data_IF_648807592536
#
_entry.id   IF_648807592536
#
_cell.length_a   1.000
_cell.length_b   1.000
_cell.length_c   1.000
_cell.angle_alpha   90.00
_cell.angle_beta   90.00
_cell.angle_gamma   90.00
#
_symmetry.space_group_name_H-M   'P 1'
#
loop_
_entity.id
_entity.type
_entity.pdbx_description
1 polymer ?
#
# COMPACT_ATOMS: atom_id res chain seq x y z
N UNK A 1 -54.69 -21.03 17.11
CA UNK A 1 -54.54 -21.01 15.59
C UNK A 1 -53.06 -22.34 15.56
N UNK A 2 -53.29 -22.74 14.19
CA UNK A 2 -52.23 -23.85 13.94
C UNK A 2 -51.08 -23.48 13.22
N UNK A 3 -49.60 -23.81 13.50
CA UNK A 3 -48.67 -23.38 12.84
C UNK A 3 -48.48 -24.71 11.87
N UNK A 4 -48.16 -24.42 10.52
CA UNK A 4 -47.94 -25.13 9.49
C UNK A 4 -46.50 -24.66 9.44
N UNK A 5 -45.60 -25.82 9.17
CA UNK A 5 -44.36 -25.40 8.90
C UNK A 5 -44.38 -25.77 7.12
N UNK A 6 -43.51 -24.64 6.70
CA UNK A 6 -43.66 -24.96 5.02
C UNK A 6 -41.93 -24.85 4.51
N UNK A 7 -41.93 -25.83 3.01
CA UNK A 7 -41.01 -25.40 2.38
C UNK A 7 -41.80 -24.92 0.99
N UNK A 8 -41.12 -23.92 0.88
CA UNK A 8 -42.00 -23.12 -0.72
C UNK A 8 -40.27 -22.79 -1.69
N UNK A 9 -40.37 -22.97 -3.11
CA UNK A 9 -40.10 -22.32 -4.09
C UNK A 9 -40.49 -21.51 -4.38
N UNK A 10 -39.44 -20.05 -4.20
CA UNK A 10 -39.02 -18.53 -5.03
C UNK A 10 -39.09 -18.92 -6.43
N UNK A 11 -39.85 -17.99 -7.14
CA UNK A 11 -39.68 -17.65 -8.50
C UNK A 11 -38.59 -17.97 -9.65
N UNK A 12 -37.54 -17.67 -8.30
CA UNK A 12 -36.48 -17.70 -9.60
C UNK A 12 -36.27 -19.35 -8.63
N UNK A 13 -36.50 -20.34 -7.90
CA UNK A 13 -36.35 -21.89 -8.26
C UNK A 13 -35.81 -22.44 -6.54
N UNK A 14 -35.46 -21.63 -5.77
CA UNK A 14 -35.02 -21.36 -4.72
C UNK A 14 -35.28 -21.66 -3.44
N UNK A 15 -35.58 -23.15 -2.90
CA UNK A 15 -36.19 -23.17 -1.62
C UNK A 15 -35.85 -22.50 -0.44
N UNK A 16 -36.96 -22.04 0.39
CA UNK A 16 -37.12 -21.54 1.68
C UNK A 16 -38.09 -22.54 2.32
N UNK A 17 -37.76 -22.43 4.18
CA UNK A 17 -38.83 -22.82 4.56
C UNK A 17 -38.75 -22.41 6.12
N UNK A 18 -40.10 -22.18 6.35
CA UNK A 18 -40.96 -21.16 7.29
C UNK A 18 -41.67 -21.99 8.12
N UNK A 19 -42.60 -21.10 8.80
CA UNK A 19 -43.91 -21.45 9.42
C UNK A 19 -44.76 -19.97 9.50
N UNK A 20 -46.27 -20.72 9.11
CA UNK A 20 -46.99 -19.46 8.81
C UNK A 20 -48.23 -20.32 9.60
N UNK A 21 -48.93 -18.94 10.43
CA UNK A 21 -49.98 -19.32 11.47
C UNK A 21 -51.44 -18.98 10.87
N UNK A 22 -52.18 -20.49 10.76
CA UNK A 22 -53.27 -20.13 10.17
C UNK A 22 -54.32 -21.51 11.05
N UNK A 23 -55.82 -20.98 10.35
CA UNK A 23 -56.92 -22.10 11.20
C UNK A 23 -56.78 -23.07 10.27
N UNK A 24 -56.37 -22.98 9.11
CA UNK A 24 -56.72 -24.61 8.11
C UNK A 24 -55.52 -24.18 7.28
N UNK A 25 -55.19 -25.89 6.77
CA UNK A 25 -54.33 -25.95 5.82
C UNK A 25 -54.25 -25.11 4.65
N UNK A 26 -55.56 -24.84 4.03
CA UNK A 26 -56.24 -24.57 2.85
C UNK A 26 -55.52 -22.78 2.79
N UNK A 27 -55.98 -22.01 3.92
CA UNK A 27 -55.58 -20.65 4.57
C UNK A 27 -54.11 -20.55 4.56
N UNK A 28 -53.52 -21.25 5.11
CA UNK A 28 -51.72 -21.42 5.06
C UNK A 28 -51.58 -21.28 3.36
N UNK A 29 -51.84 -22.54 2.43
CA UNK A 29 -51.82 -22.40 0.98
C UNK A 29 -51.97 -20.96 0.15
N UNK A 30 -53.21 -21.07 0.60
CA UNK A 30 -53.77 -19.42 -0.10
C UNK A 30 -53.08 -17.79 0.76
N UNK A 31 -51.75 -17.91 1.57
CA UNK A 31 -51.43 -17.09 1.92
C UNK A 31 -49.99 -17.06 1.45
N UNK A 32 -49.60 -18.42 1.36
CA UNK A 32 -48.04 -19.09 0.69
C UNK A 32 -48.02 -18.48 -1.26
N UNK A 33 -49.46 -18.60 -1.24
CA UNK A 33 -49.52 -18.50 -2.86
C UNK A 33 -49.63 -17.14 -3.23
N UNK A 34 -50.47 -16.52 -1.97
CA UNK A 34 -50.34 -15.03 -1.80
C UNK A 34 -49.30 -14.00 -2.18
N UNK A 35 -48.28 -14.87 -1.38
CA UNK A 35 -47.43 -14.14 -1.46
C UNK A 35 -45.87 -14.86 -2.49
N UNK A 36 -46.69 -15.01 -3.65
CA UNK A 36 -45.93 -15.34 -4.66
C UNK A 36 -45.16 -16.38 -5.14
N UNK A 37 -45.40 -17.30 -3.92
CA UNK A 37 -44.13 -19.09 -3.85
C UNK A 37 -44.83 -20.18 -4.01
N UNK A 38 -44.56 -20.85 -4.87
CA UNK A 38 -44.72 -21.97 -5.25
C UNK A 38 -44.62 -22.66 -3.71
N UNK A 39 -45.49 -23.44 -3.09
CA UNK A 39 -45.27 -24.67 -1.62
C UNK A 39 -44.92 -26.09 -2.57
N UNK A 40 -43.49 -26.26 -1.75
CA UNK A 40 -43.49 -27.68 -1.81
C UNK A 40 -43.43 -28.60 -0.55
N UNK A 41 -43.24 -28.33 -0.13
CA UNK A 41 -44.17 -29.10 1.31
C UNK A 41 -44.67 -28.21 2.35
N UNK A 42 -46.07 -28.90 3.35
CA UNK A 42 -47.05 -28.10 4.05
C UNK A 42 -47.10 -29.34 4.99
N UNK A 43 -46.76 -28.82 6.42
CA UNK A 43 -47.14 -29.64 7.18
C UNK A 43 -47.24 -29.22 8.52
N UNK A 44 -48.59 -29.50 9.27
CA UNK A 44 -48.96 -29.11 10.22
C UNK A 44 -48.19 -29.60 11.55
N UNK A 45 -47.21 -28.59 12.44
CA UNK A 45 -46.50 -29.09 13.45
C UNK A 45 -47.53 -29.37 14.62
N UNK A 46 -47.55 -30.88 14.67
CA UNK A 46 -47.60 -31.15 15.91
C UNK A 46 -47.01 -30.32 17.29
N UNK A 47 -46.97 -30.32 18.40
CA UNK A 47 -45.86 -29.72 18.90
C UNK A 47 -44.74 -30.26 19.32
N UNK A 48 -44.28 -31.43 19.12
CA UNK A 48 -42.72 -31.96 19.35
C UNK A 48 -41.71 -32.65 18.53
N UNK A 49 -41.86 -32.15 17.22
CA UNK A 49 -40.90 -32.59 16.15
C UNK A 49 -40.06 -31.35 15.51
N UNK A 50 -38.77 -31.03 16.04
CA UNK A 50 -37.52 -30.47 15.02
C UNK A 50 -36.79 -31.73 14.34
N UNK A 51 -36.44 -31.32 13.18
CA UNK A 51 -35.21 -31.65 12.12
C UNK A 51 -35.53 -31.25 11.01
N UNK A 52 -34.04 -30.37 10.89
CA UNK A 52 -33.12 -30.33 9.62
C UNK A 52 -32.10 -30.07 10.14
N UNK A 53 -31.02 -30.60 9.07
CA UNK A 53 -29.29 -30.79 9.42
C UNK A 53 -28.74 -28.82 9.83
N UNK A 54 -28.14 -29.13 10.62
CA UNK A 54 -27.57 -27.77 11.54
C UNK A 54 -26.38 -28.00 10.74
N UNK A 55 -25.59 -27.26 9.97
CA UNK A 55 -24.34 -26.96 9.82
C UNK A 55 -23.75 -26.01 10.93
N UNK A 56 -22.99 -26.33 11.93
CA UNK A 56 -22.27 -26.21 13.07
C UNK A 56 -21.71 -24.39 13.35
N UNK A 57 -21.73 -24.14 11.84
CA UNK A 57 -21.47 -22.64 11.78
C UNK A 57 -22.37 -21.89 11.51
N UNK A 58 -23.65 -22.26 11.51
CA UNK A 58 -25.19 -21.19 10.34
C UNK A 58 -25.67 -20.62 12.32
N UNK A 59 -26.02 -19.87 12.27
CA UNK A 59 -27.13 -19.14 13.20
C UNK A 59 -28.50 -18.52 12.85
N UNK A 60 -29.48 -19.03 13.35
CA UNK A 60 -30.96 -19.14 13.15
C UNK A 60 -31.04 -17.34 13.35
N UNK A 61 -31.66 -16.83 12.50
CA UNK A 61 -32.06 -15.33 12.87
C UNK A 61 -33.39 -15.51 12.45
N UNK A 62 -34.43 -14.12 13.16
CA UNK A 62 -35.63 -13.87 12.98
C UNK A 62 -35.62 -12.76 12.41
N UNK A 63 -36.17 -12.25 11.14
CA UNK A 63 -36.30 -11.14 10.80
C UNK A 63 -37.72 -10.92 10.70
N UNK A 64 -38.25 -9.36 10.77
CA UNK A 64 -39.65 -8.52 10.01
C UNK A 64 -39.06 -7.87 9.11
N UNK A 65 -40.07 -8.02 7.90
CA UNK A 65 -39.15 -7.38 6.67
C UNK A 65 -41.09 -7.10 5.96
N UNK A 66 -40.85 -5.95 4.98
CA UNK A 66 -41.72 -6.04 4.17
C UNK A 66 -41.72 -6.44 3.04
N UNK A 67 -42.31 -7.42 2.42
CA UNK A 67 -42.53 -7.93 0.82
C UNK A 67 -42.74 -6.60 0.00
N UNK A 68 -42.48 -6.85 -1.26
CA UNK A 68 -42.84 -6.20 -2.35
C UNK A 68 -44.03 -5.32 -2.35
N UNK A 69 -44.96 -5.67 -1.83
CA UNK A 69 -46.48 -5.05 -1.79
C UNK A 69 -46.46 -4.21 -0.87
N UNK A 70 -45.66 -4.43 0.52
CA UNK A 70 -45.60 -3.48 0.98
C UNK A 70 -45.68 -4.02 2.61
N UNK A 71 -46.41 -5.46 2.41
CA UNK A 71 -47.37 -6.17 3.51
C UNK A 71 -45.73 -6.39 4.43
N UNK A 72 -45.80 -6.23 5.71
CA UNK A 72 -45.28 -6.73 6.88
C UNK A 72 -45.35 -8.48 7.11
N UNK A 73 -44.61 -9.19 7.23
CA UNK A 73 -43.92 -10.54 7.08
C UNK A 73 -42.95 -10.98 8.62
N UNK A 74 -42.81 -11.97 9.14
CA UNK A 74 -41.97 -12.26 10.31
C UNK A 74 -41.48 -13.64 9.80
N UNK A 75 -40.25 -13.97 9.31
CA UNK A 75 -39.66 -15.29 9.48
C UNK A 75 -38.30 -15.29 9.71
N UNK A 76 -37.79 -16.60 9.30
CA UNK A 76 -36.70 -17.10 9.94
C UNK A 76 -35.88 -17.63 8.71
N UNK A 77 -34.48 -16.95 8.70
CA UNK A 77 -33.50 -17.19 8.05
C UNK A 77 -31.99 -17.81 8.89
N UNK A 78 -31.44 -18.72 7.95
CA UNK A 78 -30.13 -19.54 8.53
C UNK A 78 -28.96 -18.92 7.67
N UNK A 79 -27.96 -17.81 8.38
CA UNK A 79 -26.61 -17.56 7.81
C UNK A 79 -25.28 -17.57 9.33
N UNK A 80 -24.42 -17.30 8.47
CA UNK A 80 -22.97 -16.93 9.11
C UNK A 80 -22.95 -15.21 10.17
N UNK A 81 -23.46 -14.61 9.88
CA UNK A 81 -23.74 -13.41 10.83
C UNK A 81 -24.77 -12.52 10.14
N UNK A 82 -25.02 -11.50 11.20
CA UNK A 82 -26.41 -11.14 10.66
C UNK A 82 -26.13 -10.03 9.05
N UNK A 83 -24.73 -9.67 8.53
CA UNK A 83 -25.01 -9.10 8.01
C UNK A 83 -25.18 -9.47 6.55
N UNK A 84 -24.97 -11.06 6.65
CA UNK A 84 -25.11 -12.19 5.48
C UNK A 84 -26.34 -12.22 5.64
N UNK A 85 -26.98 -12.33 6.30
CA UNK A 85 -28.76 -12.62 6.91
C UNK A 85 -29.14 -11.34 6.22
N UNK A 86 -28.77 -10.27 6.36
CA UNK A 86 -29.49 -8.97 5.83
C UNK A 86 -28.87 -9.11 4.34
N UNK A 87 -27.89 -9.69 3.81
CA UNK A 87 -27.71 -9.20 2.49
C UNK A 87 -28.58 -10.45 1.89
N UNK A 88 -28.93 -11.64 2.26
CA UNK A 88 -29.98 -12.61 1.98
C UNK A 88 -31.32 -11.90 1.66
N UNK A 89 -31.69 -11.49 2.31
CA UNK A 89 -33.21 -10.49 2.31
C UNK A 89 -32.79 -10.03 1.43
N UNK A 90 -32.60 -8.71 1.23
CA UNK A 90 -32.60 -7.73 0.47
C UNK A 90 -32.33 -8.33 -1.46
N UNK A 91 -30.86 -8.97 -1.55
CA UNK A 91 -30.75 -9.05 -2.68
C UNK A 91 -31.53 -10.20 -2.92
N UNK A 92 -31.44 -11.81 -2.00
CA UNK A 92 -32.23 -12.83 -2.99
C UNK A 92 -33.73 -12.60 -2.92
N UNK A 93 -34.40 -11.93 -1.64
CA UNK A 93 -35.69 -12.05 -1.75
C UNK A 93 -36.48 -10.81 -1.80
N UNK A 94 -35.69 -9.86 -2.48
CA UNK A 94 -35.88 -8.57 -2.43
C UNK A 94 -37.13 -7.96 -1.12
N UNK A 95 -36.34 -8.19 0.23
CA UNK A 95 -37.63 -7.85 1.29
C UNK A 95 -37.06 -6.61 1.80
N UNK A 96 -37.42 -5.55 2.26
CA UNK A 96 -37.31 -4.50 2.57
C UNK A 96 -37.33 -4.96 3.93
N UNK A 97 -35.94 -5.23 5.29
CA UNK A 97 -35.98 -5.81 5.92
C UNK A 97 -36.17 -4.59 7.19
N UNK A 98 -37.02 -4.33 8.37
CA UNK A 98 -36.84 -3.47 9.26
C UNK A 98 -35.89 -3.99 10.27
N UNK A 99 -36.18 -5.36 10.54
CA UNK A 99 -35.24 -5.54 11.94
C UNK A 99 -35.04 -6.82 12.13
N UNK A 100 -33.88 -7.41 12.55
CA UNK A 100 -33.15 -8.54 12.51
C UNK A 100 -32.87 -8.75 13.77
N UNK A 101 -33.05 -10.42 14.36
CA UNK A 101 -31.84 -10.57 16.55
C UNK A 101 -32.02 -12.40 15.64
N UNK A 102 -30.94 -13.05 16.85
CA UNK A 102 -30.76 -14.20 16.58
C UNK A 102 -31.98 -15.03 17.47
N UNK A 103 -32.51 -16.20 16.88
CA UNK A 103 -33.28 -17.04 17.01
C UNK A 103 -33.20 -17.16 18.93
N UNK A 104 -34.14 -16.83 19.97
CA UNK A 104 -34.08 -17.12 21.28
C UNK A 104 -33.98 -16.01 21.66
N UNK A 105 -33.71 -14.86 21.17
CA UNK A 105 -33.08 -13.37 21.88
C UNK A 105 -33.84 -12.84 22.87
N UNK A 106 -34.07 -12.30 23.76
CA UNK A 106 -34.33 -12.05 24.98
C UNK A 106 -35.39 -10.95 24.72
N UNK A 107 -36.68 -10.50 25.36
CA UNK A 107 -37.35 -9.28 24.85
C UNK A 107 -37.03 -7.97 24.97
N UNK A 108 -36.03 -7.63 25.81
CA UNK A 108 -35.07 -6.54 25.62
C UNK A 108 -34.21 -6.29 24.37
N UNK A 109 -33.47 -7.78 24.07
CA UNK A 109 -32.94 -7.47 22.88
C UNK A 109 -33.58 -7.67 21.20
N UNK A 110 -34.65 -8.41 21.50
CA UNK A 110 -36.09 -7.65 20.21
C UNK A 110 -36.61 -6.24 20.24
N UNK A 111 -36.81 -5.81 21.53
CA UNK A 111 -37.14 -4.54 21.25
C UNK A 111 -35.71 -3.88 20.46
N UNK A 112 -35.04 -3.84 20.97
CA UNK A 112 -33.30 -3.19 20.92
C UNK A 112 -32.91 -3.26 19.11
N UNK A 113 -33.11 -4.24 18.80
CA UNK A 113 -33.50 -4.89 17.42
C UNK A 113 -34.28 -3.89 16.83
N UNK A 114 -35.62 -3.72 17.09
CA UNK A 114 -36.57 -3.09 16.74
C UNK A 114 -36.12 -1.88 16.34
N UNK A 115 -35.90 -1.31 17.63
CA UNK A 115 -35.37 0.34 17.69
C UNK A 115 -34.40 0.58 16.48
N UNK A 116 -33.50 -0.08 17.05
CA UNK A 116 -32.21 0.20 16.30
C UNK A 116 -32.62 0.07 14.39
N UNK A 117 -33.59 -0.40 13.86
CA UNK A 117 -33.53 -1.29 12.56
C UNK A 117 -32.38 -1.62 12.19
N UNK A 118 -32.29 -1.32 10.56
CA UNK A 118 -31.39 -1.94 9.87
C UNK A 118 -30.48 -0.72 8.97
N UNK A 119 -30.56 0.24 9.71
CA UNK A 119 -29.65 1.42 9.22
C UNK A 119 -28.22 1.60 9.41
N UNK A 120 -27.69 0.84 10.26
CA UNK A 120 -26.36 0.15 10.64
C UNK A 120 -26.05 -0.90 9.65
N UNK A 121 -26.78 -1.37 9.35
CA UNK A 121 -26.42 -2.76 8.26
C UNK A 121 -26.34 -2.08 6.92
N UNK A 122 -27.30 -1.38 6.58
CA UNK A 122 -27.39 -0.33 5.00
C UNK A 122 -25.76 0.18 5.23
N UNK A 123 -25.56 0.94 5.97
CA UNK A 123 -24.20 1.95 6.23
C UNK A 123 -22.70 0.91 5.74
N UNK A 124 -22.95 -0.27 6.59
CA UNK A 124 -21.70 -1.28 6.06
C UNK A 124 -21.58 -1.74 5.24
N UNK A 125 -22.62 -2.22 4.73
CA UNK A 125 -23.17 -2.84 3.07
C UNK A 125 -22.65 -1.77 2.19
N UNK A 126 -23.18 -0.25 2.30
CA UNK A 126 -22.84 0.72 1.31
C UNK A 126 -21.09 1.07 1.58
N UNK A 127 -20.55 0.85 2.68
CA UNK A 127 -19.53 1.64 2.80
C UNK A 127 -18.71 0.14 2.11
N UNK A 128 -19.01 -1.10 1.94
CA UNK A 128 -18.31 -2.10 1.08
C UNK A 128 -18.20 -2.06 -0.12
N UNK A 129 -19.57 -1.34 -0.65
CA UNK A 129 -19.53 -1.17 -2.09
C UNK A 129 -18.98 -0.01 -2.84
N UNK A 130 -18.27 1.25 -1.99
CA UNK A 130 -17.85 2.09 -1.75
C UNK A 130 -16.02 1.92 -1.97
N UNK A 131 -15.83 1.24 -0.88
CA UNK A 131 -14.42 0.51 -1.32
C UNK A 131 -14.18 -0.13 -2.10
N UNK A 132 -14.96 -1.32 -2.98
CA UNK A 132 -14.86 -1.86 -4.00
C UNK A 132 -14.77 -1.02 -5.01
N UNK A 133 -15.64 0.14 -5.32
CA UNK A 133 -15.67 1.01 -6.68
C UNK A 133 -14.38 1.75 -6.66
N UNK A 134 -13.45 1.74 -5.72
CA UNK A 134 -12.51 2.48 -5.50
C UNK A 134 -11.44 1.57 -5.51
N UNK A 135 -11.27 0.13 -5.19
CA UNK A 135 -10.04 -0.73 -5.75
C UNK A 135 -10.48 -0.79 -7.64
N UNK A 136 -11.62 -0.73 -8.25
CA UNK A 136 -11.87 -1.32 -9.32
C UNK A 136 -11.18 -0.40 -10.12
N UNK A 137 -11.65 1.45 -9.93
CA UNK A 137 -10.89 2.55 -10.07
C UNK A 137 -9.66 2.26 -10.31
N UNK A 138 -8.74 2.38 -8.99
CA UNK A 138 -7.15 1.91 -9.09
C UNK A 138 -6.44 1.18 -9.53
N UNK A 139 -7.22 -0.27 -10.30
CA UNK A 139 -6.62 -1.29 -10.90
C UNK A 139 -6.54 -0.62 -12.35
N UNK A 140 -7.82 -0.19 -12.55
CA UNK A 140 -8.02 0.46 -14.13
C UNK A 140 -6.82 1.49 -14.15
N UNK A 141 -6.61 2.40 -13.14
CA UNK A 141 -5.70 3.45 -13.60
C UNK A 141 -4.07 3.01 -13.34
N UNK A 142 -3.71 1.57 -12.75
CA UNK A 142 -2.67 1.36 -12.45
C UNK A 142 -2.29 0.70 -13.93
N UNK A 143 -3.30 -0.56 -14.54
CA UNK A 143 -3.02 -0.53 -16.23
C UNK A 143 -2.72 0.52 -17.38
N UNK A 144 -3.67 1.54 -16.72
CA UNK A 144 -3.62 2.70 -18.09
C UNK A 144 -2.19 3.13 -18.05
N UNK A 145 -1.41 3.15 -16.63
CA UNK A 145 0.06 3.34 -16.30
C UNK A 145 0.67 2.73 -17.05
N UNK A 146 0.52 1.64 -16.60
CA UNK A 146 1.51 0.11 -17.27
C UNK A 146 1.35 0.36 -18.82
N UNK A 147 -0.02 0.29 -19.29
CA UNK A 147 -0.11 0.26 -21.40
C UNK A 147 1.27 1.58 -21.55
N UNK A 148 1.01 2.65 -21.10
CA UNK A 148 1.69 4.08 -21.64
C UNK A 148 3.20 3.73 -21.32
N UNK A 149 3.22 3.35 -20.12
CA UNK A 149 4.68 3.03 -19.70
C UNK A 149 5.53 1.99 -20.88
N UNK A 150 4.93 0.97 -21.28
CA UNK A 150 5.01 0.14 -22.52
C UNK A 150 4.92 0.56 -23.81
N UNK A 151 3.97 1.31 -23.93
CA UNK A 151 4.11 1.72 -25.25
C UNK A 151 5.24 2.92 -25.98
N UNK A 152 5.48 3.63 -24.90
CA UNK A 152 6.65 4.34 -24.72
C UNK A 152 7.99 4.14 -25.02
N UNK A 153 7.82 3.09 -24.01
CA UNK A 153 9.47 2.23 -24.57
C UNK A 153 9.60 1.14 -25.88
N UNK A 154 8.34 0.99 -26.14
CA UNK A 154 8.37 0.26 -27.43
C UNK A 154 8.95 1.40 -28.79
N UNK A 155 8.16 2.14 -28.59
CA UNK A 155 8.49 3.69 -29.36
C UNK A 155 10.20 4.04 -29.18
N UNK A 156 10.42 3.98 -28.12
CA UNK A 156 11.95 4.59 -28.34
C UNK A 156 12.53 3.26 -28.68
N UNK A 157 12.13 1.93 -28.74
CA UNK A 157 12.89 0.43 -29.43
C UNK A 157 12.94 0.74 -30.65
N UNK A 158 11.65 0.95 -31.29
CA UNK A 158 11.76 1.33 -32.58
C UNK A 158 12.51 2.48 -33.48
N UNK A 159 12.44 3.12 -32.69
CA UNK A 159 13.60 4.43 -32.73
C UNK A 159 15.21 3.87 -33.20
N UNK A 160 15.22 3.48 -32.35
CA UNK A 160 16.75 3.76 -31.62
C UNK A 160 17.42 2.02 -32.56
N UNK A 161 16.02 1.30 -32.78
CA UNK A 161 16.58 0.18 -33.87
C UNK A 161 16.20 0.75 -34.95
N UNK A 162 15.58 1.71 -35.89
CA UNK A 162 15.40 2.31 -37.12
C UNK A 162 17.07 3.21 -37.09
N UNK A 163 17.13 3.86 -36.10
CA UNK A 163 18.70 4.31 -36.03
C UNK A 163 19.84 3.67 -36.37
N UNK A 164 19.61 2.71 -35.51
CA UNK A 164 20.76 1.20 -35.92
C UNK A 164 21.25 0.59 -36.99
N UNK A 165 19.67 0.81 -37.75
CA UNK A 165 19.85 -0.32 -39.04
C UNK A 165 20.13 0.83 -40.34
N UNK A 166 20.38 2.01 -39.93
CA UNK A 166 20.97 3.33 -40.69
C UNK A 166 22.46 3.65 -40.62
N UNK A 167 22.41 2.86 -39.30
CA UNK A 167 23.85 3.24 -39.08
C UNK A 167 24.86 2.02 -39.52
N UNK A 168 24.08 0.89 -39.46
CA UNK A 168 25.03 -0.97 -39.78
C UNK A 168 24.32 -0.83 -41.40
N UNK A 169 23.47 -0.06 -42.12
CA UNK A 169 22.94 -0.12 -43.58
C UNK A 169 23.74 -1.05 -44.88
N UNK A 170 25.32 -0.59 -44.45
CA UNK A 170 26.03 -1.53 -45.40
C UNK A 170 26.71 -2.42 -44.71
N UNK A 171 26.57 -2.75 -43.52
CA UNK A 171 26.99 -4.57 -42.82
C UNK A 171 26.02 -5.20 -42.44
N UNK A 172 24.46 -4.94 -42.62
CA UNK A 172 23.49 -5.96 -42.60
C UNK A 172 23.13 -6.75 -44.12
N UNK A 173 23.18 -7.71 -43.81
CA UNK A 173 22.99 -7.95 -45.38
C UNK A 173 21.11 -7.89 -45.86
N UNK A 174 20.52 -7.67 -47.24
CA UNK A 174 19.27 -7.62 -47.83
C UNK A 174 18.45 -7.97 -47.46
N UNK A 175 18.54 -9.67 -46.98
CA UNK A 175 17.37 -10.63 -46.52
C UNK A 175 17.49 -10.36 -44.90
N UNK A 176 18.50 -9.77 -43.90
CA UNK A 176 17.97 -9.85 -42.73
C UNK A 176 17.44 -8.58 -43.03
N UNK A 177 17.84 -7.23 -43.61
CA UNK A 177 17.13 -6.22 -43.30
C UNK A 177 15.41 -6.66 -43.86
N UNK A 178 15.42 -7.25 -44.57
CA UNK A 178 13.78 -7.70 -44.70
C UNK A 178 13.14 -8.37 -43.44
N UNK A 179 14.04 -9.39 -42.65
CA UNK A 179 14.14 -9.87 -41.77
C UNK A 179 13.22 -8.97 -40.31
N UNK A 180 14.28 -7.81 -40.71
CA UNK A 180 14.27 -7.13 -39.21
C UNK A 180 12.93 -6.14 -39.82
N UNK A 181 12.76 -5.76 -40.86
CA UNK A 181 11.64 -4.93 -41.48
C UNK A 181 10.19 -5.52 -41.14
N UNK A 182 10.06 -6.68 -41.02
CA UNK A 182 9.23 -7.48 -41.33
C UNK A 182 8.65 -7.90 -39.34
N UNK A 183 9.56 -7.98 -38.83
CA UNK A 183 10.15 -7.85 -37.04
C UNK A 183 9.23 -6.35 -36.51
N UNK A 184 9.62 -5.25 -37.04
CA UNK A 184 9.37 -3.90 -36.82
C UNK A 184 7.96 -4.19 -37.29
N UNK A 185 7.27 -4.08 -38.71
CA UNK A 185 5.84 -4.71 -38.96
C UNK A 185 4.97 -5.17 -38.21
N UNK A 186 5.35 -5.86 -37.58
CA UNK A 186 5.05 -6.73 -36.52
C UNK A 186 4.47 -6.64 -35.48
N UNK A 187 5.60 -5.58 -34.74
CA UNK A 187 5.77 -5.16 -33.64
C UNK A 187 5.07 -3.42 -33.97
N UNK A 188 4.88 -2.56 -35.04
CA UNK A 188 4.17 -1.48 -35.11
C UNK A 188 2.45 -2.56 -34.84
N UNK A 189 2.03 -3.36 -35.98
CA UNK A 189 0.69 -3.58 -35.47
C UNK A 189 0.17 -3.84 -34.28
N UNK A 190 0.80 -4.29 -33.62
CA UNK A 190 0.52 -5.07 -32.38
C UNK A 190 0.96 -3.91 -31.04
N UNK A 191 1.46 -2.72 -31.06
CA UNK A 191 1.91 -1.72 -30.59
C UNK A 191 0.71 -0.69 -29.45
N UNK A 192 -0.27 -1.48 -29.96
CA UNK A 192 -1.66 -0.52 -29.49
C UNK A 192 -2.98 -1.81 -28.79
N UNK A 193 -1.49 -2.72 -28.75
CA UNK A 193 -2.69 -4.23 -28.18
C UNK A 193 -2.79 -3.99 -26.58
N UNK A 194 -4.13 -4.69 -25.88
CA UNK A 194 -3.68 -4.92 -24.31
C UNK A 194 -3.29 -5.66 -24.47
N UNK A 195 -2.52 -6.94 -24.72
CA UNK A 195 -1.62 -7.92 -24.40
C UNK A 195 -0.39 -7.36 -24.31
N UNK A 196 0.32 -6.64 -23.28
CA UNK A 196 1.80 -6.15 -22.99
C UNK A 196 2.55 -7.32 -22.98
N UNK A 197 2.18 -8.19 -22.51
CA UNK A 197 3.06 -9.27 -22.56
C UNK A 197 3.74 -9.69 -23.64
N UNK A 198 2.92 -9.86 -25.08
CA UNK A 198 3.00 -10.33 -25.70
C UNK A 198 4.07 -9.23 -26.97
N UNK A 199 3.43 -7.85 -26.64
CA UNK A 199 4.16 -6.43 -27.15
C UNK A 199 5.98 -6.81 -26.44
N UNK A 200 5.64 -6.84 -25.21
CA UNK A 200 7.21 -6.77 -24.85
C UNK A 200 8.07 -8.54 -25.22
N UNK A 201 7.43 -9.49 -25.54
CA UNK A 201 8.37 -10.66 -25.97
C UNK A 201 8.52 -10.16 -27.54
N UNK A 202 7.54 -9.61 -28.34
CA UNK A 202 7.81 -9.10 -29.77
C UNK A 202 8.98 -8.13 -29.99
N UNK A 203 9.06 -7.52 -29.00
CA UNK A 203 9.83 -6.29 -29.23
C UNK A 203 11.41 -6.99 -28.41
N UNK A 204 11.62 -8.19 -27.73
CA UNK A 204 12.53 -8.77 -26.61
C UNK A 204 12.95 -9.77 -28.45
N UNK A 205 12.07 -10.54 -29.21
CA UNK A 205 12.19 -11.05 -30.31
C UNK A 205 12.97 -10.28 -31.58
N UNK A 206 13.18 -8.75 -31.64
CA UNK A 206 13.55 -8.33 -33.01
C UNK A 206 14.43 -8.24 -32.01
N UNK A 207 15.07 -7.62 -30.86
CA UNK A 207 16.24 -7.26 -30.21
C UNK A 207 17.21 -8.34 -29.88
N UNK A 208 16.47 -9.56 -30.36
CA UNK A 208 17.69 -10.56 -29.91
C UNK A 208 17.87 -11.39 -31.33
N UNK A 209 16.90 -11.01 -32.58
CA UNK A 209 17.43 -11.15 -33.88
C UNK A 209 18.42 -10.39 -33.93
N UNK A 210 18.04 -8.94 -34.11
CA UNK A 210 19.50 -7.97 -34.02
C UNK A 210 20.82 -8.19 -33.65
N UNK A 211 20.65 -8.62 -32.66
CA UNK A 211 21.95 -9.28 -31.81
C UNK A 211 22.33 -10.51 -32.34
N UNK A 212 21.69 -11.41 -33.04
CA UNK A 212 22.15 -12.57 -33.54
C UNK A 212 23.21 -12.18 -35.18
N UNK A 213 22.72 -11.07 -35.43
CA UNK A 213 23.35 -10.65 -36.64
C UNK A 213 24.54 -10.13 -36.88
N UNK A 214 25.58 -9.91 -35.09
CA UNK A 214 26.41 -9.84 -34.75
C UNK A 214 27.55 -11.29 -35.11
N UNK A 215 26.66 -12.24 -35.40
CA UNK A 215 27.72 -13.29 -35.69
C UNK A 215 28.60 -12.87 -37.49
N UNK A 216 27.63 -12.12 -38.27
CA UNK A 216 27.99 -11.75 -39.57
C UNK A 216 29.31 -11.06 -39.41
N UNK A 217 28.95 -9.69 -39.07
CA UNK A 217 29.92 -8.67 -38.46
C UNK A 217 31.06 -9.75 -37.66
N UNK A 218 31.16 -10.82 -37.10
CA UNK A 218 32.10 -11.53 -36.89
C UNK A 218 32.95 -12.14 -38.18
N UNK A 219 32.53 -12.34 -38.91
CA UNK A 219 32.98 -12.93 -40.22
C UNK A 219 33.46 -12.24 -41.02
N UNK A 220 33.06 -10.83 -41.25
CA UNK A 220 33.77 -10.20 -41.74
C UNK A 220 35.06 -9.10 -40.90
N UNK A 221 35.26 -9.62 -40.14
CA UNK A 221 36.01 -9.05 -38.98
C UNK A 221 36.01 -7.64 -38.87
N UNK A 222 35.06 -7.22 -38.12
CA UNK A 222 34.25 -6.20 -37.68
C UNK A 222 33.72 -6.14 -36.12
N UNK A 223 35.01 -6.58 -35.44
CA UNK A 223 34.98 -6.85 -34.11
C UNK A 223 34.96 -5.64 -33.04
N UNK A 224 35.08 -4.19 -33.66
CA UNK A 224 35.03 -2.96 -32.65
C UNK A 224 33.16 -2.71 -32.64
N UNK A 225 33.00 -2.94 -34.36
CA UNK A 225 31.22 -2.84 -34.58
C UNK A 225 30.26 -3.77 -34.11
N UNK A 226 30.96 -4.88 -34.08
CA UNK A 226 30.07 -6.19 -33.24
C UNK A 226 29.84 -5.76 -31.57
N UNK A 227 31.05 -5.67 -30.99
CA UNK A 227 30.37 -5.19 -29.26
C UNK A 227 30.20 -4.18 -29.45
N UNK A 228 30.10 -3.21 -30.00
CA UNK A 228 28.92 -1.46 -30.26
C UNK A 228 27.85 -2.35 -30.05
N UNK A 229 28.08 -2.87 -31.45
CA UNK A 229 26.38 -3.56 -31.60
C UNK A 229 25.67 -4.16 -30.44
N UNK A 230 26.67 -4.95 -29.75
CA UNK A 230 26.18 -5.90 -28.41
C UNK A 230 25.51 -4.75 -27.36
N UNK A 231 26.40 -4.32 -27.65
CA UNK A 231 26.50 -3.12 -26.00
C UNK A 231 25.28 -2.55 -26.29
N UNK A 232 24.33 -2.26 -27.52
CA UNK A 232 23.42 -1.09 -27.97
C UNK A 232 22.23 -2.01 -27.75
N UNK A 233 22.25 -3.20 -28.01
CA UNK A 233 21.26 -3.98 -28.17
C UNK A 233 20.96 -4.84 -26.80
N UNK A 234 21.99 -5.26 -25.61
CA UNK A 234 22.01 -5.56 -24.53
C UNK A 234 21.24 -3.99 -23.45
N UNK A 235 21.37 -2.67 -23.91
CA UNK A 235 21.39 -1.87 -23.36
C UNK A 235 19.78 -1.41 -23.67
N UNK A 236 19.35 -1.80 -24.87
CA UNK A 236 17.93 -1.98 -24.95
C UNK A 236 16.81 -2.91 -24.39
N UNK A 237 17.77 -4.30 -24.28
CA UNK A 237 16.87 -4.93 -23.65
C UNK A 237 16.78 -4.91 -22.08
N UNK A 238 17.63 -4.61 -21.50
CA UNK A 238 17.48 -3.73 -20.08
C UNK A 238 16.69 -2.83 -20.11
N UNK A 239 16.32 -1.73 -20.95
CA UNK A 239 15.36 -1.09 -20.63
C UNK A 239 14.11 -1.52 -21.14
N UNK A 240 14.03 -2.66 -22.01
CA UNK A 240 12.56 -2.81 -22.13
C UNK A 240 12.18 -3.68 -21.04
N UNK A 241 13.39 -3.98 -20.17
CA UNK A 241 12.79 -5.18 -18.97
C UNK A 241 12.53 -4.63 -17.86
N UNK A 242 13.06 -3.07 -17.78
CA UNK A 242 13.29 -2.14 -16.72
C UNK A 242 11.82 -2.26 -15.98
N UNK A 243 11.31 -2.72 -14.53
CA UNK A 243 9.53 -2.45 -14.21
C UNK A 243 9.60 -1.24 -13.92
N UNK A 244 10.45 -0.12 -13.96
CA UNK A 244 10.24 0.67 -13.46
C UNK A 244 9.76 0.82 -12.08
N UNK A 245 10.14 -0.51 -11.14
CA UNK A 245 10.61 -0.19 -9.88
C UNK A 245 11.60 0.20 -9.52
N UNK A 246 11.94 0.80 -8.73
CA UNK A 246 13.12 1.93 -8.11
C UNK A 246 14.37 1.18 -7.53
N UNK A 247 15.39 1.20 -8.18
CA UNK A 247 16.23 -0.04 -8.19
C UNK A 247 17.01 0.30 -7.11
N UNK A 248 16.89 0.92 -5.86
CA UNK A 248 17.11 2.04 -5.13
C UNK A 248 16.61 1.97 -3.93
N UNK A 249 16.64 1.65 -2.31
CA UNK A 249 15.71 2.28 -0.98
C UNK A 249 15.68 3.69 -1.57
N UNK A 250 17.07 4.32 -2.06
CA UNK A 250 16.43 5.61 -2.04
C UNK A 250 15.21 6.12 -2.89
N UNK A 251 15.31 6.05 -3.83
CA UNK A 251 14.07 5.55 -5.08
C UNK A 251 12.87 5.09 -4.33
N UNK A 252 12.79 4.30 -3.91
CA UNK A 252 11.52 3.55 -3.19
C UNK A 252 10.86 4.91 -2.33
N UNK A 253 11.80 5.13 -1.21
CA UNK A 253 11.13 6.17 0.04
C UNK A 253 10.82 7.54 -0.83
N UNK A 254 11.42 7.97 -1.74
CA UNK A 254 11.11 8.92 -2.80
C UNK A 254 9.85 8.91 -3.62
N UNK A 255 9.99 7.56 -4.10
CA UNK A 255 8.42 7.68 -4.68
C UNK A 255 7.10 6.84 -3.49
N UNK A 256 7.32 6.82 -2.52
CA UNK A 256 6.39 6.57 -2.00
C UNK A 256 6.48 7.82 -0.99
N UNK A 257 6.97 8.41 -0.92
CA UNK A 257 7.24 10.13 -0.52
C UNK A 257 5.89 10.43 -1.27
N UNK A 258 6.20 10.87 -2.88
CA UNK A 258 5.43 11.50 -3.91
C UNK A 258 4.13 10.44 -4.26
N UNK A 259 3.93 9.57 -3.98
CA UNK A 259 2.69 8.78 -4.06
C UNK A 259 1.46 9.42 -2.61
N UNK A 260 2.66 9.29 -1.64
CA UNK A 260 1.49 10.09 -0.55
C UNK A 260 1.05 11.41 -0.42
N UNK A 261 2.23 12.07 -1.09
CA UNK A 261 1.96 13.03 -1.43
C UNK A 261 0.90 13.60 -2.56
N UNK A 262 0.55 13.14 -3.66
CA UNK A 262 -0.35 12.93 -4.48
C UNK A 262 -1.65 12.71 -3.79
N UNK A 263 -1.87 11.75 -3.21
CA UNK A 263 -2.43 10.71 -2.61
C UNK A 263 -3.61 11.73 -1.69
N UNK A 264 -2.74 12.68 -0.91
CA UNK A 264 -3.20 13.53 0.32
C UNK A 264 -3.16 15.30 0.22
N UNK A 265 -2.42 15.85 -1.71
CA UNK A 265 -2.48 16.90 -1.69
C UNK A 265 -3.83 17.86 -2.36
N UNK A 266 -4.04 16.86 -3.28
CA UNK A 266 -4.49 17.10 -4.47
C UNK A 266 -6.10 16.82 -4.53
N UNK A 267 -6.49 15.86 -3.21
CA UNK A 267 -7.91 16.41 -2.97
C UNK A 267 -8.66 17.53 -2.05
N UNK A 268 -8.13 18.16 -1.31
CA UNK A 268 -8.76 19.36 -0.71
C UNK A 268 -8.11 20.57 -0.56
N UNK A 269 -9.51 21.72 -0.85
CA UNK A 269 -9.15 22.76 -1.54
C UNK A 269 -8.39 23.81 0.02
N UNK A 270 -8.84 22.96 1.10
CA UNK A 270 -8.23 23.12 2.75
C UNK A 270 -7.40 22.33 3.19
N UNK A 271 -6.03 21.94 3.26
CA UNK A 271 -5.41 21.08 3.48
C UNK A 271 -5.45 21.35 5.30
N UNK A 272 -6.19 20.32 6.52
CA UNK A 272 -5.80 19.90 7.56
C UNK A 272 -4.35 20.81 8.18
N UNK A 273 -4.69 20.64 9.27
CA UNK A 273 -2.50 21.94 9.79
C UNK A 273 -1.84 20.48 9.59
N UNK A 274 -2.37 19.17 10.36
CA UNK A 274 -1.21 18.08 10.43
C UNK A 274 -0.85 17.63 8.66
N UNK A 275 -1.74 17.65 7.74
CA UNK A 275 -1.26 17.42 6.26
C UNK A 275 -0.14 18.28 5.83
N UNK A 276 -0.27 19.57 6.44
CA UNK A 276 0.61 20.39 5.98
C UNK A 276 1.89 19.92 7.16
N UNK A 277 1.87 20.07 8.09
CA UNK A 277 3.20 19.90 8.93
C UNK A 277 4.16 17.87 8.16
N UNK A 278 3.18 17.11 8.39
CA UNK A 278 3.62 15.64 7.46
C UNK A 278 4.06 16.09 6.05
N UNK A 279 3.31 17.15 4.99
CA UNK A 279 4.37 17.43 3.86
C UNK A 279 5.65 17.97 3.98
N UNK A 280 5.40 18.81 4.95
CA UNK A 280 6.75 20.06 4.95
C UNK A 280 7.88 19.11 5.94
N UNK A 281 7.65 17.80 6.42
CA UNK A 281 8.61 16.77 6.77
C UNK A 281 8.92 16.52 5.70
N UNK A 282 7.96 15.34 5.30
CA UNK A 282 8.46 14.52 3.83
C UNK A 282 9.10 15.20 2.51
N UNK A 283 8.83 16.25 2.30
CA UNK A 283 9.63 17.27 0.94
C UNK A 283 10.80 17.56 1.81
N UNK A 284 11.10 17.83 3.16
CA UNK A 284 12.77 17.63 3.25
C UNK A 284 13.30 16.22 3.38
N UNK A 285 12.24 15.04 3.44
CA UNK A 285 13.06 14.00 3.59
C UNK A 285 13.24 13.39 2.03
N UNK A 286 12.41 13.60 1.36
CA UNK A 286 12.67 13.27 -0.19
C UNK A 286 13.91 14.05 -0.47
N UNK A 287 14.33 15.36 -0.43
CA UNK A 287 15.36 16.59 -0.13
C UNK A 287 16.53 15.66 -0.21
N UNK A 288 16.40 15.08 0.82
CA UNK A 288 17.41 14.10 1.92
C UNK A 288 18.08 13.11 0.74
N UNK A 289 16.86 12.39 0.12
CA UNK A 289 17.06 11.08 -0.41
C UNK A 289 17.22 11.23 -1.89
N UNK A 290 16.70 12.67 -2.77
CA UNK A 290 17.14 12.34 -4.30
C UNK A 290 18.41 12.72 -4.05
N UNK A 291 18.89 11.83 -5.39
CA UNK A 291 19.99 12.30 -5.66
C UNK A 291 20.44 12.97 -6.36
N UNK A 292 21.06 13.84 -7.04
CA UNK A 292 21.00 15.12 -7.94
C UNK A 292 21.69 14.15 -9.15
N UNK A 293 20.90 14.94 -10.14
CA UNK A 293 20.72 14.07 -11.67
C UNK A 293 22.11 13.35 -12.28
N UNK A 294 22.67 14.94 -11.81
CA UNK A 294 24.66 14.65 -12.03
C UNK A 294 25.42 13.49 -11.68
N UNK A 295 24.77 13.27 -10.55
CA UNK A 295 25.63 11.98 -8.94
C UNK A 295 24.80 10.65 -10.15
N UNK A 296 23.71 10.67 -10.42
CA UNK A 296 23.38 9.15 -10.88
C UNK A 296 23.91 9.37 -12.44
N UNK A 297 23.64 10.03 -13.62
CA UNK A 297 24.52 10.01 -14.59
C UNK A 297 26.24 9.39 -14.40
N UNK A 298 26.51 9.91 -13.49
CA UNK A 298 28.02 9.68 -13.43
C UNK A 298 28.18 7.78 -12.79
N UNK A 299 27.10 7.69 -11.83
CA UNK A 299 27.02 6.36 -12.00
C UNK A 299 26.55 5.61 -12.58
N UNK A 300 25.81 5.58 -13.40
CA UNK A 300 25.35 5.18 -14.69
C UNK A 300 26.87 4.52 -15.42
N UNK A 301 27.30 6.03 -15.90
CA UNK A 301 28.32 5.68 -16.84
C UNK A 301 29.42 5.25 -16.25
N UNK A 302 29.66 5.07 -14.32
CA UNK A 302 30.62 3.86 -14.01
C UNK A 302 29.85 2.73 -13.98
N UNK A 303 28.73 2.46 -14.21
CA UNK A 303 28.65 0.86 -14.14
C UNK A 303 28.00 0.37 -15.36
N UNK A 304 28.14 1.50 -16.24
CA UNK A 304 28.40 1.21 -17.85
C UNK A 304 29.97 0.60 -17.91
N UNK A 305 30.72 1.66 -17.77
CA UNK A 305 32.40 1.31 -18.24
C UNK A 305 32.92 -0.39 -17.16
N UNK A 306 32.54 -1.06 -15.65
CA UNK A 306 32.61 -2.14 -15.46
C UNK A 306 31.78 -3.06 -16.02
N UNK A 307 30.66 -2.54 -16.86
CA UNK A 307 30.06 -4.25 -17.86
C UNK A 307 30.63 -4.12 -18.84
N UNK A 308 31.08 -2.69 -19.22
CA UNK A 308 31.96 -3.12 -20.63
C UNK A 308 33.61 -3.55 -20.28
N UNK A 309 34.25 -3.66 -19.03
CA UNK A 309 35.80 -4.28 -18.89
C UNK A 309 35.08 -5.56 -18.93
N UNK A 310 34.09 -5.98 -17.92
CA UNK A 310 33.61 -7.32 -18.01
C UNK A 310 33.97 -7.95 -19.04
N UNK A 311 32.75 -7.47 -19.98
CA UNK A 311 32.54 -8.22 -21.66
C UNK A 311 34.24 -8.17 -22.16
N UNK A 312 34.68 -7.47 -21.59
CA UNK A 312 36.38 -7.31 -22.83
C UNK A 312 37.28 -7.90 -21.64
N UNK A 313 37.17 -8.24 -20.43
CA UNK A 313 37.85 -9.70 -19.78
C UNK A 313 37.41 -11.25 -20.59
N UNK A 314 35.81 -11.33 -20.59
CA UNK A 314 35.44 -12.49 -21.24
C UNK A 314 36.07 -12.62 -22.50
N UNK A 315 36.13 -11.66 -23.22
CA UNK A 315 36.41 -11.99 -24.56
C UNK A 315 38.36 -12.10 -25.02
N UNK A 316 38.90 -11.54 -23.63
CA UNK A 316 40.25 -11.76 -23.71
C UNK A 316 40.57 -13.02 -23.60
N UNK A 317 40.10 -14.00 -22.63
CA UNK A 317 40.08 -15.27 -22.35
C UNK A 317 39.59 -16.19 -23.18
N UNK A 318 38.54 -15.77 -24.07
CA UNK A 318 37.90 -16.32 -25.48
C UNK A 318 38.88 -16.71 -26.50
N UNK A 319 39.29 -15.71 -26.86
CA UNK A 319 40.01 -15.47 -28.02
C UNK A 319 41.09 -15.89 -28.02
N UNK A 320 42.21 -16.83 -29.17
CA UNK A 320 43.36 -17.27 -28.76
C UNK A 320 44.57 -16.76 -29.50
N UNK A 321 44.60 -15.34 -30.49
CA UNK A 321 45.33 -14.93 -31.14
C UNK A 321 45.43 -14.01 -30.55
N UNK A 322 47.74 -13.60 -30.56
CA UNK A 322 48.19 -12.89 -29.55
C UNK A 322 47.83 -11.20 -29.98
N UNK A 323 47.54 -10.92 -31.45
CA UNK A 323 47.14 -9.35 -31.57
C UNK A 323 46.25 -9.06 -31.17
N UNK A 324 44.78 -9.83 -30.92
CA UNK A 324 43.62 -9.90 -30.51
C UNK A 324 43.57 -9.41 -28.89
N UNK A 325 44.75 -10.20 -28.32
CA UNK A 325 44.76 -10.12 -26.85
C UNK A 325 45.28 -8.62 -26.26
N UNK A 326 46.35 -7.86 -27.56
CA UNK A 326 46.64 -6.75 -27.43
C UNK A 326 46.00 -5.96 -27.46
N UNK A 327 44.98 -5.79 -28.40
CA UNK A 327 43.77 -5.33 -28.92
C UNK A 327 42.78 -4.89 -27.86
N UNK A 328 42.43 -5.98 -26.94
CA UNK A 328 41.39 -6.09 -25.91
C UNK A 328 41.58 -5.62 -24.93
N UNK A 329 43.42 -5.78 -24.80
CA UNK A 329 44.35 -4.82 -23.57
C UNK A 329 43.97 -4.00 -23.24
N UNK A 330 44.06 -3.26 -24.84
CA UNK A 330 44.22 -1.32 -24.79
C UNK A 330 42.86 -1.20 -25.25
N UNK A 331 42.24 -1.85 -25.27
CA UNK A 331 40.48 -0.94 -24.95
C UNK A 331 39.99 -1.51 -23.39
N UNK A 332 40.71 -2.70 -22.70
CA UNK A 332 40.16 -2.80 -21.20
C UNK A 332 41.04 -1.59 -20.26
N UNK A 333 42.67 -0.91 -21.11
CA UNK A 333 43.00 0.25 -20.66
C UNK A 333 42.23 1.55 -20.86
N UNK A 334 41.72 1.65 -21.35
CA UNK A 334 41.35 3.14 -22.39
C UNK A 334 39.90 2.96 -21.50
N UNK A 335 39.04 2.02 -21.15
CA UNK A 335 37.69 1.65 -20.19
C UNK A 335 38.29 1.99 -19.01
N UNK A 336 39.02 1.59 -18.35
CA UNK A 336 39.40 1.84 -17.44
C UNK A 336 40.07 3.11 -16.81
N UNK A 337 40.85 3.68 -17.80
CA UNK A 337 40.91 5.20 -17.63
C UNK A 337 40.15 6.20 -17.66
N UNK A 338 38.69 5.96 -18.45
CA UNK A 338 37.29 6.64 -18.52
C UNK A 338 37.01 6.45 -17.07
N UNK A 339 36.92 5.08 -16.63
CA UNK A 339 36.46 4.59 -15.32
C UNK A 339 36.96 5.52 -14.14
N UNK A 340 38.22 5.79 -14.19
CA UNK A 340 38.75 6.61 -13.20
C UNK A 340 38.55 7.94 -13.05
N UNK A 341 38.21 8.67 -14.59
CA UNK A 341 37.97 10.01 -14.40
C UNK A 341 36.68 10.27 -14.20
N UNK A 342 35.64 9.44 -14.07
CA UNK A 342 34.17 9.34 -14.36
C UNK A 342 34.33 9.30 -12.65
N UNK A 343 35.40 8.48 -12.07
CA UNK A 343 35.07 8.88 -10.69
C UNK A 343 35.88 10.00 -9.62
N UNK A 344 36.58 10.82 -10.07
CA UNK A 344 37.27 11.68 -9.79
C UNK A 344 35.96 13.27 -10.17
N UNK A 345 35.35 12.92 -11.36
CA UNK A 345 34.55 13.72 -11.57
C UNK A 345 33.06 13.72 -10.70
N UNK A 346 33.02 12.25 -9.91
CA UNK A 346 31.68 11.96 -8.95
C UNK A 346 32.44 12.71 -7.57
N UNK A 347 33.67 12.16 -7.53
CA UNK A 347 34.15 12.94 -5.94
C UNK A 347 34.09 14.42 -6.13
N UNK A 348 34.22 15.22 -7.35
CA UNK A 348 34.57 16.86 -7.41
C UNK A 348 32.76 17.34 -7.04
N UNK A 349 31.97 16.33 -8.01
CA UNK A 349 30.48 17.42 -7.96
C UNK A 349 29.89 16.58 -6.48
N UNK A 350 30.56 15.57 -5.82
CA UNK A 350 29.75 15.38 -4.62
C UNK A 350 30.62 16.70 -3.30
N UNK A 351 31.45 17.01 -4.07
CA UNK A 351 32.24 17.97 -3.02
C UNK A 351 31.85 19.29 -3.19
N UNK A 352 31.61 19.70 -4.49
CA UNK A 352 30.88 21.36 -4.81
C UNK A 352 29.73 20.98 -4.26
N UNK A 353 28.62 19.96 -4.47
CA UNK A 353 27.40 19.81 -3.73
C UNK A 353 27.45 20.28 -2.30
N UNK A 354 28.56 19.47 -1.72
CA UNK A 354 28.42 19.61 -0.16
C UNK A 354 28.97 21.16 0.41
N UNK A 355 30.24 22.15 -0.74
CA UNK A 355 30.48 22.92 -0.73
C UNK A 355 29.34 24.16 -1.00
N UNK A 356 28.22 23.96 -1.76
CA UNK A 356 26.77 25.03 -1.90
C UNK A 356 25.97 24.57 -0.89
N UNK A 357 26.16 23.63 -0.16
CA UNK A 357 25.72 23.18 0.79
C UNK A 357 25.82 23.73 2.07
N UNK A 358 27.31 24.45 2.02
CA UNK A 358 27.60 24.49 3.09
C UNK A 358 27.32 26.36 2.91
N UNK A 359 27.85 26.67 1.80
CA UNK A 359 27.49 27.90 1.68
C UNK A 359 26.12 28.74 2.03
N UNK A 360 25.16 27.89 1.56
CA UNK A 360 23.37 27.96 2.01
C UNK A 360 23.34 28.57 3.04
N UNK A 361 24.31 27.14 3.70
CA UNK A 361 24.04 27.04 5.14
C UNK A 361 24.16 28.30 5.79
N UNK A 362 25.70 29.15 5.02
CA UNK A 362 26.16 30.65 5.69
C UNK A 362 25.52 31.50 5.35
N UNK A 363 24.95 31.83 4.06
CA UNK A 363 23.85 32.74 3.57
C UNK A 363 22.89 32.75 3.90
N UNK A 364 21.82 31.60 4.49
CA UNK A 364 20.80 31.50 4.95
C UNK A 364 20.82 31.43 6.68
N UNK A 365 21.05 32.62 7.12
CA UNK A 365 20.78 32.16 8.96
C UNK A 365 19.32 32.36 8.98
N UNK A 366 18.74 31.69 8.51
CA UNK A 366 17.57 30.92 9.61
C UNK A 366 17.95 29.02 9.60
N UNK A 367 17.74 29.22 11.21
CA UNK A 367 17.96 27.79 11.66
C UNK A 367 16.76 26.75 11.39
N UNK A 368 17.12 26.18 10.85
CA UNK A 368 16.18 24.59 10.84
C UNK A 368 16.48 23.87 12.07
N UNK A 369 17.62 24.11 12.71
CA UNK A 369 18.04 23.33 13.88
C UNK A 369 17.36 24.20 15.20
N UNK A 370 16.99 25.58 15.15
CA UNK A 370 16.63 25.91 16.05
C UNK A 370 14.60 25.57 16.39
N UNK A 371 14.04 25.03 15.60
CA UNK A 371 12.80 24.43 15.56
C UNK A 371 12.64 23.19 16.16
N UNK A 372 13.71 21.98 15.94
CA UNK A 372 14.22 20.98 17.06
C UNK A 372 14.22 21.38 18.27
N UNK A 373 15.04 22.46 18.55
CA UNK A 373 15.71 22.88 19.85
C UNK A 373 14.67 23.28 20.28
N UNK A 374 13.96 24.02 20.07
CA UNK A 374 12.74 24.74 20.52
C UNK A 374 11.64 23.89 21.15
N UNK A 375 11.31 22.73 20.52
CA UNK A 375 10.56 21.60 19.94
C UNK A 375 10.75 21.23 21.67
N UNK A 376 12.01 20.52 21.90
CA UNK A 376 12.87 19.99 22.71
C UNK A 376 12.99 20.35 23.92
N UNK A 377 13.07 22.08 23.97
CA UNK A 377 13.00 23.02 25.05
C UNK A 377 11.76 23.21 25.99
N UNK A 378 10.53 23.50 24.57
CA UNK A 378 9.21 23.21 24.96
C UNK A 378 8.83 22.28 25.63
N UNK A 379 9.23 21.12 25.01
CA UNK A 379 8.74 20.14 25.41
C UNK A 379 8.98 19.37 26.86
N UNK A 380 10.69 19.86 27.14
CA UNK A 380 11.03 19.32 28.42
C UNK A 380 10.02 20.72 29.56
N UNK A 381 10.39 21.73 29.15
CA UNK A 381 9.62 22.78 29.84
C UNK A 381 8.29 22.33 30.31
N UNK A 382 7.00 21.87 29.31
CA UNK A 382 5.90 21.02 29.30
C UNK A 382 5.75 20.10 30.28
N UNK A 383 6.63 18.80 30.26
CA UNK A 383 6.42 17.77 31.02
C UNK A 383 7.41 18.43 32.55
N UNK A 384 8.01 19.21 32.26
CA UNK A 384 8.19 19.91 33.87
C UNK A 384 7.20 20.38 34.70
N UNK A 385 6.32 21.51 34.26
CA UNK A 385 5.36 22.15 34.67
C UNK A 385 4.23 20.70 34.95
N UNK A 386 4.14 20.43 34.07
CA UNK A 386 2.99 18.83 34.32
C UNK A 386 3.61 17.90 35.65
N UNK A 387 4.38 18.26 35.91
CA UNK A 387 5.21 16.79 37.02
C UNK A 387 4.60 18.18 38.08
N UNK A 388 5.39 19.42 37.98
CA UNK A 388 4.85 19.95 39.38
C UNK A 388 2.97 20.15 39.73
N UNK A 389 2.33 20.15 38.67
CA UNK A 389 1.25 20.42 38.75
C UNK A 389 0.28 18.99 39.69
N UNK A 390 1.04 17.96 38.80
CA UNK A 390 1.04 16.56 39.69
C UNK A 390 1.25 16.60 40.90
N UNK A 391 2.22 17.08 41.10
CA UNK A 391 3.05 16.98 42.92
C UNK A 391 2.06 17.98 43.68
N UNK A 392 1.96 19.12 43.28
CA UNK A 392 1.20 20.08 44.02
C UNK A 392 -0.75 19.41 44.10
N UNK A 393 -0.95 18.75 43.14
CA UNK A 393 -2.05 18.14 43.22
C UNK A 393 -2.16 16.84 44.18
N UNK A 394 -1.18 16.10 44.28
CA UNK A 394 -0.80 14.55 44.67
C UNK A 394 -0.54 15.39 46.49
N UNK A 395 -0.10 16.22 46.78
CA UNK A 395 -0.07 16.37 48.06
C UNK A 395 -1.20 17.24 48.36
N UNK A 396 -2.21 18.32 47.88
CA UNK A 396 -3.41 18.76 48.31
C UNK A 396 -4.24 17.74 48.54
N UNK A 397 -4.31 16.86 47.15
CA UNK A 397 -5.07 15.33 47.64
C UNK A 397 -5.30 14.69 48.49
N UNK A 398 -4.08 14.55 49.02
CA UNK A 398 -3.85 13.62 50.57
C UNK A 398 -3.68 13.93 51.70
N UNK A 399 -3.50 15.41 51.50
CA UNK A 399 -4.22 16.53 52.77
C UNK A 399 -5.70 16.43 52.71
N UNK A 400 -6.03 16.76 52.09
CA UNK A 400 -7.82 16.75 52.03
C UNK A 400 -8.50 15.66 52.58
N UNK A 401 -7.99 14.34 51.40
CA UNK A 401 -8.00 12.96 51.93
C UNK A 401 -7.47 11.99 53.39
N UNK A 402 -6.77 12.78 53.89
CA UNK A 402 -6.52 12.47 55.37
C UNK A 402 -6.73 13.00 56.63
N UNK A 403 -6.81 14.40 56.32
CA UNK A 403 -8.08 14.77 57.06
C UNK A 403 -9.25 15.06 57.30
N UNK A 404 -9.61 14.46 58.00
CA UNK A 404 -11.15 14.12 58.60
C UNK A 404 -12.28 15.91 58.31
N UNK A 405 -12.20 16.53 57.56
CA UNK A 405 -12.75 17.86 57.36
C UNK A 405 -14.47 17.31 57.91
N UNK A 406 -15.21 16.77 58.05
CA UNK A 406 -16.14 16.18 58.13
C UNK A 406 -16.81 16.45 56.70
N UNK A 407 -16.36 16.63 55.55
CA UNK A 407 -16.64 16.48 54.27
C UNK A 407 -16.16 15.07 53.36
N UNK A 408 -17.27 14.69 53.05
CA UNK A 408 -16.53 13.10 51.95
C UNK A 408 -16.36 13.56 50.62
N UNK A 409 -14.59 13.26 50.89
CA UNK A 409 -13.77 13.96 49.57
C UNK A 409 -14.29 13.36 47.99
N UNK A 410 -14.55 14.31 47.42
CA UNK A 410 -14.94 13.68 45.96
C UNK A 410 -14.02 12.76 45.39
N UNK A 411 -14.86 11.49 44.62
CA UNK A 411 -14.01 10.42 44.23
C UNK A 411 -12.57 10.78 43.30
N UNK A 412 -13.20 11.48 42.76
CA UNK A 412 -11.51 12.27 41.50
C UNK A 412 -10.46 12.46 42.37
N UNK A 413 -10.61 12.90 44.11
CA UNK A 413 -9.06 12.89 44.58
C UNK A 413 -8.67 11.06 44.82
N UNK A 414 -9.00 10.61 45.09
CA UNK A 414 -8.57 9.19 45.05
C UNK A 414 -7.81 8.52 43.87
N UNK A 415 -7.25 9.40 42.50
CA UNK A 415 -6.68 9.28 41.50
C UNK A 415 -5.57 8.72 41.90
N UNK A 416 -4.72 8.39 43.33
CA UNK A 416 -3.73 8.25 43.32
C UNK A 416 -3.84 5.88 43.40
N UNK A 417 -4.62 5.65 43.55
CA UNK A 417 -5.28 4.45 43.57
C UNK A 417 -5.49 4.18 42.49
N UNK A 418 -5.32 4.68 41.02
CA UNK A 418 -5.73 4.39 39.65
C UNK A 418 -4.46 3.48 38.88
N UNK A 419 -4.49 2.48 38.40
CA UNK A 419 -3.13 2.21 37.57
C UNK A 419 -2.84 2.87 36.54
N UNK A 420 -4.03 3.20 35.65
CA UNK A 420 -3.72 4.35 34.50
C UNK A 420 -2.90 5.55 34.76
N UNK A 421 -3.64 6.11 36.03
CA UNK A 421 -2.36 7.07 36.39
C UNK A 421 -1.38 7.00 36.79
N UNK A 422 -0.88 5.80 37.54
CA UNK A 422 0.55 5.51 38.16
C UNK A 422 1.18 5.34 36.57
N UNK A 423 0.81 4.51 35.44
CA UNK A 423 1.39 4.56 34.16
C UNK A 423 1.93 5.96 33.44
N UNK A 424 0.61 6.79 33.38
CA UNK A 424 0.80 8.08 32.78
C UNK A 424 1.70 8.86 33.57
N UNK A 425 1.67 9.19 34.44
CA UNK A 425 2.98 9.47 35.43
C UNK A 425 4.05 8.90 35.82
N UNK A 426 4.80 7.61 35.10
CA UNK A 426 5.67 6.80 35.37
C UNK A 426 6.68 7.33 33.82
N UNK A 427 6.06 7.44 33.09
CA UNK A 427 5.85 7.61 31.23
C UNK A 427 6.09 9.18 31.31
N UNK A 428 5.60 10.00 31.78
CA UNK A 428 5.55 11.41 31.76
C UNK A 428 7.31 11.71 32.37
N UNK A 429 7.24 11.22 33.88
CA UNK A 429 8.72 11.13 34.69
C UNK A 429 10.03 10.99 33.48
N UNK A 430 10.07 9.52 32.83
CA UNK A 430 10.60 9.27 32.08
C UNK A 430 11.23 9.77 30.62
N UNK A 431 10.03 10.38 30.54
CA UNK A 431 10.19 11.52 29.43
C UNK A 431 11.08 12.80 29.91
N UNK A 432 10.44 12.78 30.68
CA UNK A 432 11.00 14.93 31.34
C UNK A 432 12.78 14.14 31.71
N UNK A 433 13.11 13.02 32.30
CA UNK A 433 14.08 12.52 32.93
C UNK A 433 14.60 12.97 31.52
N UNK A 434 14.86 12.02 30.41
CA UNK A 434 15.17 12.05 29.25
C UNK A 434 15.73 13.55 28.63
N UNK A 435 14.37 14.21 28.62
CA UNK A 435 14.68 15.53 27.97
C UNK A 435 15.63 16.18 28.78
N UNK A 436 15.88 16.10 30.30
CA UNK A 436 16.55 17.10 31.30
C UNK A 436 17.90 16.54 30.81
N UNK A 437 18.22 15.25 30.58
CA UNK A 437 19.78 14.95 30.50
C UNK A 437 20.22 15.14 29.09
N UNK A 438 19.29 15.13 28.50
CA UNK A 438 19.83 15.38 27.29
C UNK A 438 19.91 16.87 27.11
N UNK A 439 18.74 17.89 27.54
CA UNK A 439 19.64 19.52 27.44
C UNK A 439 20.29 20.28 28.28
N UNK A 440 20.32 19.53 29.01
CA UNK A 440 21.29 20.02 30.26
C UNK A 440 23.10 19.16 30.22
N UNK A 441 23.10 17.83 30.03
CA UNK A 441 24.19 17.61 29.74
C UNK A 441 25.09 17.24 28.15
N UNK A 442 24.22 17.16 27.59
CA UNK A 442 24.18 16.93 26.11
C UNK A 442 23.45 17.76 24.97
N UNK A 443 24.05 19.03 25.17
CA UNK A 443 22.73 19.71 24.38
C UNK A 443 23.38 19.61 22.60
N UNK A 444 24.54 19.28 22.47
CA UNK A 444 24.90 19.28 21.08
C UNK A 444 25.22 18.26 20.92
N UNK A 445 25.42 16.83 21.40
CA UNK A 445 26.07 15.49 21.06
C UNK A 445 24.73 14.90 20.36
N UNK A 446 24.57 14.55 19.31
CA UNK A 446 24.04 13.89 18.43
C UNK A 446 23.83 12.62 18.96
N UNK A 447 25.27 11.56 19.25
CA UNK A 447 25.22 10.37 19.65
C UNK A 447 24.28 10.12 20.56
N UNK A 448 24.24 11.00 21.90
CA UNK A 448 24.00 10.79 23.30
C UNK A 448 22.32 10.79 22.80
N UNK A 449 21.96 11.49 22.08
CA UNK A 449 20.00 11.51 21.46
C UNK A 449 20.19 10.46 21.55
N UNK A 450 21.02 9.75 20.71
CA UNK A 450 20.81 8.28 19.58
C UNK A 450 20.62 6.94 20.78
N UNK A 451 20.98 7.34 22.18
CA UNK A 451 21.49 6.70 23.16
C UNK A 451 20.38 6.49 23.90
N UNK A 452 19.72 7.51 24.47
CA UNK A 452 19.45 8.25 25.60
C UNK A 452 17.90 8.21 25.38
N UNK A 453 16.89 8.34 23.93
CA UNK A 453 16.15 8.20 23.82
C UNK A 453 15.60 6.85 23.15
N UNK A 454 16.36 6.08 22.48
CA UNK A 454 16.07 4.69 23.19
C UNK A 454 15.80 4.17 24.27
N UNK A 455 16.99 4.17 25.10
CA UNK A 455 16.55 3.70 26.53
C UNK A 455 15.61 4.27 27.11
N UNK A 456 15.13 5.52 26.88
CA UNK A 456 13.77 5.90 27.62
C UNK A 456 12.39 5.21 26.83
N UNK A 457 12.71 4.93 25.97
CA UNK A 457 11.14 4.38 24.79
C UNK A 457 11.34 2.84 25.65
N UNK A 458 12.55 2.15 25.60
CA UNK A 458 12.68 0.89 26.75
C UNK A 458 12.24 0.99 27.49
N UNK A 459 12.33 1.89 28.50
CA UNK A 459 12.14 1.83 29.94
C UNK A 459 10.47 2.24 29.94
N UNK A 460 10.23 3.08 28.78
CA UNK A 460 8.47 3.39 28.96
C UNK A 460 7.91 2.05 28.94
N UNK A 461 8.59 1.07 28.09
CA UNK A 461 7.55 -0.22 27.33
C UNK A 461 7.82 -1.34 28.56
N UNK A 462 9.18 -0.82 29.14
CA UNK A 462 9.54 -2.38 30.12
C UNK A 462 8.32 -1.99 31.40
N UNK A 463 8.09 -0.50 31.65
CA UNK A 463 7.09 -0.11 32.41
C UNK A 463 5.92 -0.21 32.47
N UNK A 464 5.79 -0.14 31.09
CA UNK A 464 4.03 -0.43 30.52
C UNK A 464 3.56 -1.73 30.69
N UNK A 465 4.80 -2.64 30.62
CA UNK A 465 4.69 -4.41 30.50
C UNK A 465 4.91 -5.36 31.92
N UNK A 466 5.75 -4.39 32.86
CA UNK A 466 5.87 -4.80 34.43
C UNK A 466 4.43 -4.66 35.22
N UNK A 467 5.03 -3.37 35.32
CA UNK A 467 3.84 -2.71 36.59
C UNK A 467 2.18 -3.28 36.27
#
# INVERSE_FOLDING_TARGET
>A
MAIFKYTVASSKGKKLSGSVEAENESLARNELNNLGFSILELTEIKQNEELHQKNPNETKYVFEALNPQGQSTIGTITALDEISAYKRLTTEYNLTVTAIWIDGASEDQIKNAKVRGTLYLQQIINSEKENSLIEETKLSQEDRKRNIIVQTRVEEVLKQVSDLLKEYENDISPDQKQEIDKKIDKLLRIKNSTNLDYIITTAEELLKFIQQQEIELKKSGYLEKKTELKMKVKNLLNRLHDTGKPKTLSEDIVKNIQDWQQKHITKTIRLPWYTRFTNNILTKIEKIFETPEEIRILKTQISACNSQIIEYIKIYFKEPTKEYKEKVKNAIKTIWQTRKNTIKQLKEVKKSIKEQKLLAKKTTTQPQGEFFKSLWEELNEFTGWLLAFYLIYYFVSLYITSKNFGITAPKGLNFNNTQIFKYALAVIFILHAALTIKTNFFPKKILASAIIFPSAIFLIFFTLVNF
#
